data_IF_470304533969
#
_entry.id   IF_470304533969
#
_cell.length_a   1.000
_cell.length_b   1.000
_cell.length_c   1.000
_cell.angle_alpha   90.00
_cell.angle_beta   90.00
_cell.angle_gamma   90.00
#
_symmetry.space_group_name_H-M   'P 1'
#
loop_
_entity.id
_entity.type
_entity.pdbx_description
1 polymer ?
#
# COMPACT_ATOMS: atom_id res chain seq x y z
N UNK A 1 6.77 14.09 -22.84
CA UNK A 1 6.41 12.62 -23.69
C UNK A 1 5.43 12.77 -25.00
N UNK A 2 5.42 12.81 -25.95
CA UNK A 2 4.60 12.82 -26.96
C UNK A 2 3.31 11.34 -27.26
N UNK A 3 3.65 10.42 -26.64
CA UNK A 3 3.21 9.11 -26.89
C UNK A 3 3.36 8.19 -25.73
N UNK A 4 2.30 8.02 -24.97
CA UNK A 4 2.20 7.27 -23.40
C UNK A 4 1.19 5.99 -24.24
N UNK A 5 2.27 4.92 -23.22
CA UNK A 5 1.32 3.56 -23.30
C UNK A 5 1.59 3.09 -21.88
N UNK A 6 0.31 2.38 -21.30
CA UNK A 6 0.43 1.95 -19.95
C UNK A 6 0.09 0.13 -20.56
N UNK A 7 0.55 -0.85 -19.63
CA UNK A 7 0.05 -1.83 -19.43
C UNK A 7 -0.72 -2.11 -18.07
N UNK A 8 -2.17 -2.35 -17.80
CA UNK A 8 -2.68 -2.63 -17.05
C UNK A 8 -3.77 -3.17 -16.84
N UNK A 9 -4.00 -4.26 -15.68
CA UNK A 9 -5.50 -4.78 -15.36
C UNK A 9 -6.72 -3.88 -14.85
N UNK A 10 -6.52 -2.95 -14.39
CA UNK A 10 -7.57 -2.15 -14.63
C UNK A 10 -7.42 -0.60 -14.85
N UNK A 11 -8.36 -0.10 -14.67
CA UNK A 11 -8.14 1.53 -15.28
C UNK A 11 -7.93 2.17 -14.09
N UNK A 12 -6.45 2.82 -13.74
CA UNK A 12 -6.17 3.62 -12.69
C UNK A 12 -5.69 5.46 -12.86
N UNK A 13 -5.30 5.55 -12.24
CA UNK A 13 -5.11 7.22 -12.49
C UNK A 13 -3.93 7.58 -13.62
N UNK A 14 -2.82 6.39 -13.85
CA UNK A 14 -2.05 6.69 -14.45
C UNK A 14 -2.41 6.16 -16.12
N UNK A 15 -3.53 5.00 -16.33
CA UNK A 15 -3.91 4.84 -17.38
C UNK A 15 -4.85 5.84 -18.12
N UNK A 16 -5.30 6.52 -17.26
CA UNK A 16 -6.23 8.24 -18.02
C UNK A 16 -4.96 9.07 -18.16
N UNK A 17 -4.24 9.09 -18.05
CA UNK A 17 -3.06 10.12 -18.75
C UNK A 17 -2.47 9.34 -20.00
N UNK A 18 -2.75 8.31 -20.13
CA UNK A 18 -2.08 7.47 -21.37
C UNK A 18 -2.96 7.55 -22.87
N UNK A 19 -2.26 7.30 -23.69
CA UNK A 19 -2.93 7.72 -24.59
C UNK A 19 -3.16 6.03 -25.70
N UNK A 20 -2.60 5.01 -25.50
CA UNK A 20 -2.67 4.20 -25.41
C UNK A 20 -2.60 2.72 -24.02
N UNK A 21 -4.01 2.33 -23.92
CA UNK A 21 -4.21 1.01 -23.05
C UNK A 21 -4.12 0.04 -23.12
N UNK A 22 -2.78 -0.87 -23.09
CA UNK A 22 -3.12 -2.10 -23.21
C UNK A 22 -3.59 -2.98 -22.34
N UNK A 23 -4.39 -3.73 -22.12
CA UNK A 23 -5.21 -4.52 -20.97
C UNK A 23 -4.25 -5.81 -20.83
N UNK A 24 -3.71 -6.08 -19.93
CA UNK A 24 -2.85 -7.02 -19.13
C UNK A 24 -3.70 -7.86 -18.50
N UNK A 25 -3.07 -8.95 -18.47
CA UNK A 25 -3.77 -10.16 -18.15
C UNK A 25 -3.44 -10.25 -16.33
N UNK A 26 -4.46 -10.82 -15.34
CA UNK A 26 -4.46 -11.31 -14.00
C UNK A 26 -3.67 -12.13 -14.24
N UNK A 27 -2.41 -12.36 -12.94
CA UNK A 27 -1.56 -13.68 -12.44
C UNK A 27 -2.05 -14.93 -12.89
N UNK A 28 -3.21 -14.83 -12.64
CA UNK A 28 -3.78 -16.06 -12.58
C UNK A 28 -4.29 -16.67 -14.00
N UNK A 29 -3.60 -15.70 -15.14
CA UNK A 29 -4.37 -16.00 -16.54
C UNK A 29 -3.03 -16.13 -17.30
N UNK A 30 -1.80 -15.65 -16.68
CA UNK A 30 -0.55 -15.91 -17.16
C UNK A 30 0.52 -16.38 -16.93
N UNK A 31 1.70 -16.74 -17.74
CA UNK A 31 3.01 -17.28 -17.43
C UNK A 31 3.44 -16.38 -16.90
N UNK A 32 4.46 -16.78 -15.52
CA UNK A 32 5.13 -15.09 -14.96
C UNK A 32 6.27 -15.81 -14.16
N UNK A 33 7.30 -15.69 -13.92
CA UNK A 33 8.28 -15.63 -12.66
C UNK A 33 8.75 -14.98 -11.64
N UNK A 34 9.20 -15.08 -10.73
CA UNK A 34 9.96 -14.11 -9.76
C UNK A 34 10.81 -14.53 -9.24
N UNK A 35 11.92 -13.67 -8.73
CA UNK A 35 12.91 -14.25 -7.50
C UNK A 35 12.66 -13.12 -6.09
N UNK A 36 11.64 -14.09 -5.55
CA UNK A 36 11.20 -13.59 -4.36
C UNK A 36 12.82 -13.41 -3.01
N UNK A 37 13.52 -14.41 -3.12
CA UNK A 37 14.78 -14.02 -2.54
C UNK A 37 16.04 -14.78 -3.65
N UNK A 38 17.09 -13.53 -3.14
CA UNK A 38 18.08 -14.19 -3.94
C UNK A 38 18.51 -15.90 -4.07
N UNK A 39 18.78 -15.88 -5.36
CA UNK A 39 19.34 -17.45 -5.72
C UNK A 39 17.79 -18.78 -5.64
N UNK A 40 16.54 -17.86 -5.53
CA UNK A 40 14.96 -18.86 -5.67
C UNK A 40 14.30 -18.26 -6.65
N UNK A 41 14.28 -19.19 -7.80
CA UNK A 41 12.90 -18.87 -8.98
C UNK A 41 11.89 -19.42 -8.99
N UNK A 42 10.64 -18.97 -8.78
CA UNK A 42 9.10 -19.07 -8.76
C UNK A 42 8.80 -18.76 -9.67
N UNK A 43 7.77 -19.65 -9.97
CA UNK A 43 7.32 -20.18 -11.82
C UNK A 43 5.38 -19.89 -11.50
N UNK A 44 5.16 -18.75 -12.29
CA UNK A 44 4.11 -18.49 -12.08
C UNK A 44 3.26 -19.52 -13.18
N UNK A 45 2.21 -20.19 -13.07
CA UNK A 45 1.80 -21.13 -13.75
C UNK A 45 -0.05 -20.23 -14.20
N UNK A 46 -0.62 -20.22 -15.15
CA UNK A 46 -2.08 -19.79 -15.64
C UNK A 46 -2.82 -20.87 -14.95
N UNK A 47 -3.92 -20.58 -14.16
CA UNK A 47 -5.08 -21.69 -13.57
C UNK A 47 -6.48 -21.97 -13.96
N UNK A 48 -6.43 -20.39 -15.04
CA UNK A 48 -7.45 -20.24 -15.62
C UNK A 48 -7.50 -19.57 -17.17
N UNK A 49 -8.03 -19.97 -18.41
CA UNK A 49 -7.57 -19.00 -19.89
C UNK A 49 -7.80 -17.57 -19.31
N UNK A 50 -7.60 -16.57 -19.99
CA UNK A 50 -7.72 -15.01 -20.10
C UNK A 50 -9.64 -15.39 -19.88
N UNK A 51 -9.74 -14.15 -19.00
CA UNK A 51 -11.24 -14.21 -19.34
C UNK A 51 -12.14 -13.21 -20.07
N UNK A 52 -11.28 -12.03 -20.64
CA UNK A 52 -11.63 -11.06 -21.41
C UNK A 52 -10.47 -11.50 -22.78
N UNK A 53 -11.69 -11.18 -24.05
CA UNK A 53 -10.89 -11.20 -25.01
C UNK A 53 -10.26 -10.18 -25.70
N UNK A 54 -9.45 -10.82 -26.70
CA UNK A 54 -8.35 -9.83 -26.62
C UNK A 54 -7.02 -8.90 -26.01
N UNK A 55 -7.11 -9.74 -24.82
CA UNK A 55 -5.85 -9.22 -23.56
C UNK A 55 -5.22 -10.06 -23.97
N UNK A 56 -3.84 -9.34 -23.25
CA UNK A 56 -2.43 -10.02 -23.88
C UNK A 56 -1.26 -9.76 -22.36
N UNK A 57 -0.63 -11.06 -22.25
CA UNK A 57 0.40 -10.73 -21.14
C UNK A 57 1.41 -9.57 -22.00
N UNK A 58 1.55 -8.83 -20.85
CA UNK A 58 2.76 -7.54 -21.23
C UNK A 58 4.17 -8.16 -21.67
N UNK A 59 4.68 -9.15 -21.41
CA UNK A 59 5.85 -10.07 -21.88
C UNK A 59 5.67 -10.47 -23.20
N UNK A 60 4.55 -10.98 -23.53
CA UNK A 60 4.40 -11.42 -24.79
C UNK A 60 4.00 -10.44 -25.58
N UNK A 61 3.73 -9.30 -25.68
CA UNK A 61 3.27 -8.17 -26.02
C UNK A 61 5.04 -7.48 -26.56
N UNK A 62 5.29 -7.31 -25.39
CA UNK A 62 6.95 -6.74 -25.60
C UNK A 62 7.67 -7.45 -26.25
N UNK A 63 7.81 -8.92 -26.61
CA UNK A 63 8.30 -9.94 -27.74
C UNK A 63 8.15 -10.16 -28.26
N UNK A 64 6.41 -9.66 -28.79
CA UNK A 64 5.98 -9.49 -30.21
C UNK A 64 5.96 -7.67 -30.98
N UNK A 65 6.20 -7.03 -30.06
CA UNK A 65 7.37 -5.74 -30.69
C UNK A 65 8.55 -5.93 -31.11
N UNK A 66 9.38 -6.47 -30.09
CA UNK A 66 10.89 -6.96 -30.18
C UNK A 66 11.25 -7.76 -31.77
N UNK A 67 9.98 -8.38 -31.84
CA UNK A 67 10.25 -9.23 -33.15
C UNK A 67 9.68 -8.08 -34.80
N UNK A 68 9.39 -7.58 -34.09
CA UNK A 68 8.85 -6.35 -35.68
C UNK A 68 10.20 -5.12 -35.75
N UNK A 69 11.31 -5.36 -34.60
CA UNK A 69 12.36 -4.37 -34.81
C UNK A 69 13.87 -5.59 -35.16
N UNK A 70 13.70 -5.10 -36.17
CA UNK A 70 15.23 -6.13 -37.16
C UNK A 70 16.06 -5.94 -35.97
N UNK A 71 17.00 -5.33 -35.12
CA UNK A 71 17.37 -5.40 -34.50
C UNK A 71 17.57 -5.59 -32.96
N UNK A 72 16.53 -6.12 -33.15
CA UNK A 72 15.79 -6.66 -31.64
C UNK A 72 15.45 -7.99 -31.77
N UNK A 73 14.71 -8.60 -32.87
CA UNK A 73 14.11 -9.80 -33.37
C UNK A 73 15.08 -10.90 -33.25
N UNK A 74 16.36 -11.00 -33.52
CA UNK A 74 17.47 -11.83 -33.32
C UNK A 74 17.53 -12.19 -31.53
N UNK A 75 17.88 -11.33 -30.97
CA UNK A 75 17.89 -11.61 -29.28
C UNK A 75 16.72 -12.39 -28.74
N UNK A 76 15.17 -12.20 -29.28
CA UNK A 76 14.28 -12.38 -28.87
C UNK A 76 13.45 -13.02 -29.71
N UNK A 77 13.54 -13.99 -29.80
CA UNK A 77 13.10 -15.03 -31.21
C UNK A 77 12.11 -16.30 -30.37
N UNK A 78 11.60 -15.81 -28.65
CA UNK A 78 10.67 -16.69 -28.43
C UNK A 78 9.36 -16.58 -28.90
N UNK A 79 8.48 -17.37 -29.26
CA UNK A 79 7.27 -17.31 -29.67
C UNK A 79 6.38 -16.59 -28.70
N UNK A 80 6.30 -16.62 -27.38
CA UNK A 80 5.99 -16.23 -26.23
C UNK A 80 6.36 -15.92 -24.93
N UNK A 81 6.04 -15.66 -23.75
CA UNK A 81 6.81 -15.81 -22.88
C UNK A 81 6.57 -17.01 -22.53
N UNK A 82 6.14 -17.94 -22.07
CA UNK A 82 6.49 -19.06 -21.98
C UNK A 82 7.69 -19.67 -22.39
N UNK A 83 7.46 -19.75 -23.63
CA UNK A 83 8.66 -19.88 -24.41
C UNK A 83 10.19 -19.21 -24.13
N UNK A 84 10.31 -18.39 -23.62
CA UNK A 84 10.90 -17.56 -23.35
C UNK A 84 11.53 -17.57 -22.13
N UNK A 85 10.74 -18.14 -21.00
CA UNK A 85 11.09 -18.46 -19.50
C UNK A 85 12.02 -19.91 -19.73
N UNK A 86 11.59 -20.96 -20.77
CA UNK A 86 12.05 -22.38 -21.15
C UNK A 86 12.82 -22.09 -21.53
N UNK A 87 13.18 -21.46 -22.63
CA UNK A 87 14.31 -20.89 -23.15
C UNK A 87 15.49 -20.75 -21.90
N UNK A 88 15.04 -20.04 -21.40
CA UNK A 88 16.70 -19.49 -20.41
C UNK A 88 16.20 -20.33 -18.97
N UNK A 89 15.72 -21.05 -18.67
CA UNK A 89 15.66 -22.15 -17.65
C UNK A 89 16.81 -22.60 -17.66
N UNK A 90 17.55 -22.83 -16.58
CA UNK A 90 19.08 -23.52 -16.19
C UNK A 90 18.75 -25.29 -15.81
N UNK A 91 19.44 -25.77 -16.80
CA UNK A 91 18.86 -27.39 -17.44
C UNK A 91 18.06 -26.98 -18.41
N UNK A 92 17.44 -26.66 -19.10
CA UNK A 92 16.35 -26.62 -20.10
C UNK A 92 14.89 -27.07 -19.57
N UNK A 93 14.67 -27.45 -21.18
CA UNK A 93 13.20 -27.89 -21.22
C UNK A 93 13.00 -28.61 -19.90
N UNK A 94 13.89 -29.60 -19.67
CA UNK A 94 13.18 -31.12 -18.53
C UNK A 94 13.63 -30.31 -17.49
N UNK A 95 14.35 -29.67 -17.17
CA UNK A 95 14.67 -28.88 -15.64
C UNK A 95 13.29 -27.75 -15.37
N UNK A 96 12.93 -27.09 -16.71
CA UNK A 96 11.65 -26.40 -16.49
C UNK A 96 10.42 -27.22 -15.97
N UNK A 97 10.02 -28.39 -16.63
CA UNK A 97 8.81 -29.01 -16.25
C UNK A 97 9.06 -29.81 -15.56
N UNK A 98 10.15 -30.55 -14.99
CA UNK A 98 10.45 -30.90 -13.07
C UNK A 98 10.31 -29.62 -12.03
N UNK A 99 10.25 -28.29 -12.38
CA UNK A 99 10.31 -27.39 -11.64
C UNK A 99 8.58 -26.99 -11.40
N UNK A 100 8.16 -27.15 -12.77
CA UNK A 100 6.47 -26.53 -12.78
C UNK A 100 5.85 -27.02 -11.18
N UNK A 101 5.60 -28.44 -11.41
CA UNK A 101 5.15 -28.80 -10.11
C UNK A 101 5.58 -28.65 -8.77
N UNK A 102 6.69 -27.86 -8.83
CA UNK A 102 7.36 -27.40 -7.25
C UNK A 102 7.12 -25.90 -6.84
N UNK A 103 6.74 -25.41 -8.26
CA UNK A 103 6.22 -23.63 -7.93
C UNK A 103 7.67 -22.88 -7.68
N UNK A 104 8.94 -23.78 -6.95
CA UNK A 104 10.20 -23.10 -6.49
C UNK A 104 11.31 -24.11 -7.07
N UNK A 105 12.37 -23.17 -7.30
CA UNK A 105 13.83 -23.89 -7.44
C UNK A 105 14.46 -22.89 -6.89
N UNK A 106 15.85 -23.50 -6.84
CA UNK A 106 17.27 -22.75 -6.83
C UNK A 106 17.18 -22.40 -8.39
N UNK A 107 17.57 -21.05 -8.20
CA UNK A 107 18.30 -20.65 -10.03
C UNK A 107 18.11 -19.00 -9.60
N UNK A 108 18.17 -18.55 -10.82
CA UNK A 108 17.39 -17.25 -11.55
C UNK A 108 17.65 -17.13 -13.11
N UNK A 109 16.73 -16.02 -13.13
CA UNK A 109 16.42 -16.40 -15.11
C UNK A 109 17.21 -15.33 -15.59
N UNK A 110 17.05 -14.25 -14.86
CA UNK A 110 18.15 -12.58 -15.14
C UNK A 110 19.41 -12.75 -14.75
N UNK A 111 20.31 -12.76 -15.62
CA UNK A 111 21.89 -12.49 -14.85
C UNK A 111 21.84 -11.33 -14.48
N UNK A 112 22.01 -10.93 -13.11
CA UNK A 112 22.15 -9.55 -12.28
C UNK A 112 22.96 -8.60 -12.82
N UNK A 113 22.41 -7.61 -13.39
CA UNK A 113 23.84 -6.45 -13.78
C UNK A 113 24.77 -6.26 -12.21
N UNK A 114 26.07 -5.92 -12.87
CA UNK A 114 26.97 -5.78 -12.00
C UNK A 114 27.00 -4.71 -10.99
N UNK A 115 26.76 -5.44 -9.78
CA UNK A 115 26.02 -3.68 -8.90
C UNK A 115 26.76 -2.92 -9.23
N UNK A 116 25.79 -1.49 -9.33
CA UNK A 116 26.60 -0.25 -9.41
C UNK A 116 27.56 0.26 -8.01
N UNK A 117 28.17 0.70 -8.37
CA UNK A 117 29.32 1.17 -7.11
C UNK A 117 28.02 2.02 -6.34
N UNK A 118 27.73 1.58 -4.69
CA UNK A 118 27.05 1.87 -3.46
C UNK A 118 27.48 3.77 -3.99
N UNK A 119 25.92 4.46 -4.03
CA UNK A 119 26.35 6.19 -4.19
C UNK A 119 26.77 6.26 -2.71
N UNK A 120 27.91 7.20 -2.60
CA UNK A 120 28.04 7.60 -1.33
C UNK A 120 27.13 7.60 -0.40
N UNK A 121 26.67 7.53 1.04
CA UNK A 121 25.99 7.58 2.09
C UNK A 121 25.46 8.65 2.03
N UNK A 122 24.02 9.27 1.29
CA UNK A 122 23.48 10.47 1.23
C UNK A 122 22.96 10.48 2.23
N UNK A 123 23.54 11.75 3.20
CA UNK A 123 22.73 11.91 4.70
C UNK A 123 21.34 13.07 4.30
N UNK A 124 20.52 12.10 4.92
CA UNK A 124 18.93 12.92 4.85
C UNK A 124 18.81 14.15 5.18
N UNK A 125 18.47 15.08 3.97
CA UNK A 125 17.90 16.37 4.59
C UNK A 125 17.48 16.52 6.30
N UNK A 126 18.15 17.64 6.75
CA UNK A 126 17.16 18.04 8.45
C UNK A 126 16.07 18.35 7.64
N UNK A 127 14.96 18.20 8.62
CA UNK A 127 13.57 18.05 8.49
C UNK A 127 13.30 19.67 9.51
N UNK A 128 14.18 19.89 9.87
CA UNK A 128 14.14 21.71 10.63
C UNK A 128 13.92 22.58 10.13
N UNK A 129 14.61 22.60 8.39
CA UNK A 129 14.46 23.42 7.52
C UNK A 129 12.86 23.87 6.51
N UNK A 130 12.24 22.83 6.97
CA UNK A 130 10.98 22.17 6.52
C UNK A 130 9.45 22.99 6.89
N UNK A 131 8.41 23.70 6.57
CA UNK A 131 7.86 24.70 7.16
C UNK A 131 6.51 23.73 8.09
N UNK A 132 5.95 24.04 8.98
CA UNK A 132 4.63 23.00 9.66
C UNK A 132 5.51 22.86 10.92
N UNK A 133 4.11 22.80 11.76
CA UNK A 133 4.81 22.28 13.33
C UNK A 133 4.89 21.30 13.66
N UNK A 134 4.18 20.01 12.60
CA UNK A 134 4.44 18.68 13.07
C UNK A 134 5.39 17.89 11.72
N UNK A 135 5.62 16.78 12.60
CA UNK A 135 6.21 15.80 11.20
C UNK A 135 5.27 15.03 10.52
N UNK A 136 5.50 14.68 9.32
CA UNK A 136 4.60 14.15 8.51
C UNK A 136 5.34 12.94 8.07
N UNK A 137 4.34 11.68 8.56
CA UNK A 137 5.26 10.73 8.38
C UNK A 137 3.69 10.07 7.58
N UNK A 138 4.02 9.24 6.33
CA UNK A 138 3.37 8.35 5.54
C UNK A 138 3.76 7.34 5.21
N UNK A 139 2.98 6.40 5.22
CA UNK A 139 3.46 4.95 5.70
C UNK A 139 2.50 3.93 4.78
N UNK A 140 2.84 2.79 4.14
CA UNK A 140 2.11 1.77 3.79
C UNK A 140 0.79 0.99 4.19
N UNK A 141 -0.48 1.49 3.94
CA UNK A 141 -1.36 0.89 4.77
C UNK A 141 -0.96 -0.82 4.65
N UNK A 142 -1.23 -1.63 5.68
CA UNK A 142 -1.24 -2.69 6.68
C UNK A 142 -2.07 -3.62 4.84
N UNK A 143 -2.70 -3.49 5.00
CA UNK A 143 -3.59 -4.06 4.17
C UNK A 143 -3.61 -3.99 2.62
N UNK A 144 -3.08 -2.59 2.33
CA UNK A 144 -3.54 -2.22 0.60
C UNK A 144 -2.28 -1.95 0.60
N UNK A 145 -1.34 -1.62 1.09
CA UNK A 145 0.64 -1.25 0.64
C UNK A 145 0.15 -0.59 0.10
N UNK A 146 0.44 -0.13 -1.03
CA UNK A 146 0.66 1.14 -2.45
C UNK A 146 -0.80 1.26 -2.63
N UNK A 147 -1.46 0.24 -2.42
CA UNK A 147 -3.08 1.00 -3.11
C UNK A 147 -3.28 -0.28 -4.61
N UNK A 148 -2.92 -1.32 -4.70
CA UNK A 148 -3.38 -2.49 -5.86
C UNK A 148 -4.28 -3.27 -5.10
N UNK A 149 -4.18 -2.88 -4.23
CA UNK A 149 -5.66 -3.61 -3.62
C UNK A 149 -7.03 -2.92 -3.06
N UNK A 150 -7.00 -1.70 -3.16
CA UNK A 150 -7.80 -0.49 -2.64
C UNK A 150 -9.71 -1.30 -3.46
N UNK A 151 -9.45 -1.73 -4.62
CA UNK A 151 -10.58 -2.06 -5.30
C UNK A 151 -11.15 -3.25 -5.02
N UNK A 152 -10.66 -3.97 -3.82
CA UNK A 152 -10.89 -5.53 -3.57
C UNK A 152 -11.92 -5.40 -1.90
N UNK A 153 -13.07 -5.60 -2.11
CA UNK A 153 -14.11 -5.10 -0.78
C UNK A 153 -13.41 -6.16 0.33
N UNK A 154 -13.02 -7.24 0.21
CA UNK A 154 -12.45 -8.32 1.20
C UNK A 154 -11.57 -7.44 2.05
N UNK A 155 -10.57 -6.88 1.34
CA UNK A 155 -9.40 -5.88 1.89
C UNK A 155 -10.14 -4.40 2.51
N UNK A 156 -10.93 -3.98 1.85
CA UNK A 156 -11.81 -2.68 2.51
C UNK A 156 -12.43 -3.14 3.53
N UNK A 157 -13.15 -4.48 3.86
CA UNK A 157 -13.49 -4.92 4.81
C UNK A 157 -12.74 -5.54 6.23
N UNK A 158 -12.01 -5.77 6.16
CA UNK A 158 -11.07 -6.01 6.98
C UNK A 158 -9.96 -4.94 7.89
N UNK A 159 -10.22 -5.23 8.87
CA UNK A 159 -10.22 -4.05 9.59
C UNK A 159 -8.71 -3.94 9.83
N UNK A 160 -8.14 -2.57 9.86
CA UNK A 160 -6.45 -2.26 10.51
C UNK A 160 -5.99 -3.14 11.44
N UNK A 161 -5.18 -3.80 11.43
CA UNK A 161 -4.49 -4.23 12.43
C UNK A 161 -4.49 -3.61 14.17
N UNK A 162 -4.20 -2.35 13.77
CA UNK A 162 -4.04 -1.47 15.33
C UNK A 162 -5.58 -0.65 15.49
N UNK A 163 -5.91 -0.26 14.20
CA UNK A 163 -6.77 0.66 15.05
C UNK A 163 -8.29 0.12 14.43
N UNK A 164 -8.08 -0.99 13.92
CA UNK A 164 -9.53 -1.31 13.75
C UNK A 164 -10.68 -0.74 12.45
N UNK A 165 -10.54 0.35 12.24
CA UNK A 165 -10.96 0.70 10.81
C UNK A 165 -10.84 0.28 9.71
N UNK A 166 -12.18 0.41 9.23
CA UNK A 166 -12.42 -0.12 7.46
C UNK A 166 -13.03 0.61 6.65
N UNK A 167 -12.88 1.14 5.47
CA UNK A 167 -13.39 1.65 4.69
C UNK A 167 -13.24 2.86 4.53
N UNK A 168 -11.98 3.31 5.29
CA UNK A 168 -11.91 5.17 5.47
C UNK A 168 -10.09 5.14 5.71
N UNK A 169 -9.52 6.75 5.70
CA UNK A 169 -8.58 6.72 6.21
C UNK A 169 -8.37 7.91 6.93
N UNK A 170 -7.70 7.62 7.48
CA UNK A 170 -7.62 8.58 8.97
C UNK A 170 -6.22 9.25 9.20
N UNK A 171 -6.18 10.38 9.82
CA UNK A 171 -4.91 10.91 10.28
C UNK A 171 -4.73 10.29 11.68
N UNK A 172 -3.74 10.04 12.07
CA UNK A 172 -3.13 9.58 13.65
C UNK A 172 -2.52 10.30 14.52
N UNK A 173 -3.32 10.79 15.18
CA UNK A 173 -2.91 12.39 16.60
C UNK A 173 -2.58 12.12 17.59
N UNK A 174 -1.53 12.42 18.10
CA UNK A 174 -1.21 12.01 19.55
C UNK A 174 -2.67 12.85 20.40
N UNK A 175 -2.97 11.72 21.63
CA UNK A 175 -3.82 12.61 22.25
C UNK A 175 -3.78 14.20 22.96
N UNK A 176 -2.35 14.48 23.58
CA UNK A 176 -1.82 15.37 24.44
C UNK A 176 -2.16 16.63 23.08
N UNK A 177 -1.79 16.47 22.00
CA UNK A 177 -2.12 17.27 20.87
C UNK A 177 -3.33 17.88 20.33
N UNK A 178 -4.12 16.64 20.66
CA UNK A 178 -5.37 16.27 19.90
C UNK A 178 -6.31 17.38 21.05
N UNK A 179 -5.64 17.14 22.48
CA UNK A 179 -6.50 18.29 23.70
C UNK A 179 -5.44 19.43 23.18
N UNK A 180 -4.52 19.84 23.25
CA UNK A 180 -3.96 21.30 22.43
C UNK A 180 -4.40 21.93 21.96
N UNK A 181 -5.24 20.85 20.48
CA UNK A 181 -5.29 21.79 19.23
C UNK A 181 -7.23 21.46 19.84
N UNK A 182 -7.94 21.12 20.62
CA UNK A 182 -9.25 20.88 20.32
C UNK A 182 -9.71 19.75 19.36
N UNK A 183 -8.96 18.96 19.05
CA UNK A 183 -9.74 17.55 17.94
C UNK A 183 -9.85 16.58 18.77
N UNK A 184 -10.70 15.79 18.28
CA UNK A 184 -11.44 14.74 18.67
C UNK A 184 -11.35 14.19 17.96
N UNK A 185 -12.00 12.42 18.24
CA UNK A 185 -11.78 11.46 17.20
C UNK A 185 -13.20 11.55 16.18
N UNK A 186 -12.69 11.60 14.88
CA UNK A 186 -13.58 11.87 13.75
C UNK A 186 -13.80 13.07 13.55
N UNK A 187 -13.27 14.24 14.07
CA UNK A 187 -13.28 15.35 13.36
C UNK A 187 -12.37 15.58 12.06
N UNK A 188 -12.98 16.03 11.07
CA UNK A 188 -12.02 16.11 9.69
C UNK A 188 -11.04 17.28 9.95
N UNK A 189 -9.27 16.84 9.93
CA UNK A 189 -8.70 17.48 9.93
C UNK A 189 -8.05 17.92 8.61
N UNK A 190 -7.81 19.13 8.25
CA UNK A 190 -6.72 19.28 7.30
C UNK A 190 -5.48 19.45 7.68
N UNK A 191 -4.67 18.60 7.01
CA UNK A 191 -3.13 17.91 7.17
C UNK A 191 -2.57 19.02 5.83
N UNK A 192 -1.87 19.89 6.11
CA UNK A 192 -1.06 20.58 4.52
C UNK A 192 0.49 20.99 4.78
N UNK A 193 1.23 20.50 3.74
CA UNK A 193 2.35 20.48 3.42
C UNK A 193 2.85 22.31 2.42
N UNK A 194 3.92 22.22 2.25
CA UNK A 194 4.17 23.16 0.92
C UNK A 194 3.78 22.24 -0.80
N UNK A 195 3.41 21.46 -0.57
CA UNK A 195 2.98 20.55 -2.05
C UNK A 195 1.52 20.46 -2.23
N UNK A 196 1.04 20.07 -0.86
CA UNK A 196 -1.02 20.34 -0.92
C UNK A 196 -1.47 19.99 0.47
N UNK A 197 -2.57 19.43 0.40
CA UNK A 197 -3.38 19.01 1.26
C UNK A 197 -4.06 17.81 1.30
N UNK A 198 -4.50 17.00 2.06
CA UNK A 198 -5.53 16.13 2.38
C UNK A 198 -6.79 16.59 3.73
N UNK A 199 -7.53 16.08 3.53
CA UNK A 199 -8.87 16.08 4.44
C UNK A 199 -9.04 14.78 4.92
N UNK A 200 -8.91 14.77 6.20
CA UNK A 200 -9.42 13.03 6.89
C UNK A 200 -9.59 13.01 8.42
N UNK A 201 -10.48 12.20 8.56
CA UNK A 201 -10.79 12.05 9.86
C UNK A 201 -9.78 11.90 10.87
N UNK A 202 -9.90 12.45 12.38
CA UNK A 202 -8.54 12.44 13.43
C UNK A 202 -9.05 10.67 13.79
N UNK A 203 -8.06 10.17 14.29
CA UNK A 203 -7.70 9.03 15.21
C UNK A 203 -6.46 9.23 15.72
N UNK A 204 -7.10 9.13 17.33
CA UNK A 204 -6.27 9.53 18.49
C UNK A 204 -5.73 8.18 18.73
N UNK A 205 -4.28 8.29 18.64
CA UNK A 205 -3.43 6.92 18.74
C UNK A 205 -2.29 7.56 19.67
N UNK A 206 -1.87 6.91 20.44
CA UNK A 206 -0.55 6.94 21.37
C UNK A 206 0.78 6.35 20.85
N UNK A 207 0.70 5.55 19.96
CA UNK A 207 1.82 5.19 19.26
C UNK A 207 2.28 6.44 18.25
N UNK A 208 1.73 7.48 18.08
CA UNK A 208 2.48 8.32 17.36
C UNK A 208 3.43 9.14 18.43
N UNK A 209 3.84 10.24 17.87
CA UNK A 209 4.55 11.15 18.79
C UNK A 209 4.05 12.47 18.92
N UNK A 210 3.80 12.93 20.14
CA UNK A 210 3.01 14.18 20.44
C UNK A 210 3.79 15.50 19.01
N UNK A 211 4.46 15.34 18.52
CA UNK A 211 4.98 16.15 17.38
C UNK A 211 5.43 15.79 15.88
N UNK A 212 4.28 14.93 16.16
CA UNK A 212 4.44 14.00 14.68
C UNK A 212 2.60 13.58 13.77
N UNK A 213 2.32 13.79 13.05
CA UNK A 213 1.04 13.26 12.25
C UNK A 213 1.37 12.06 11.10
N UNK A 214 0.57 10.93 11.81
CA UNK A 214 0.78 10.16 10.53
C UNK A 214 -0.57 9.75 9.57
N UNK A 215 -0.51 9.07 8.46
CA UNK A 215 -1.21 8.91 7.40
C UNK A 215 -1.00 7.50 6.42
N UNK A 216 -1.93 6.71 6.44
CA UNK A 216 -1.27 5.41 5.93
C UNK A 216 -2.08 5.43 4.18
N UNK A 217 -0.99 4.87 3.57
CA UNK A 217 -1.08 5.27 1.68
C UNK A 217 -2.19 3.83 1.26
N UNK A 218 -2.48 4.19 0.26
CA UNK A 218 -3.76 3.05 -0.50
C UNK A 218 -4.88 3.39 -0.54
N UNK A 219 -5.36 4.06 -0.53
CA UNK A 219 -6.93 4.63 -0.66
C UNK A 219 -7.03 5.93 -1.33
N UNK A 220 -7.87 6.70 -1.33
CA UNK A 220 -7.89 7.53 -2.24
C UNK A 220 -8.35 7.51 -3.55
N UNK A 221 -8.15 6.71 -4.68
CA UNK A 221 -8.24 6.24 -5.75
C UNK A 221 -9.32 7.54 -6.44
N UNK A 222 -8.89 8.28 -7.74
CA UNK A 222 -9.57 8.79 -8.32
C UNK A 222 -9.63 8.63 -9.74
N UNK A 223 -9.61 8.05 -10.02
CA UNK A 223 -9.46 7.22 -11.64
C UNK A 223 -10.92 6.76 -12.30
N UNK A 224 -11.09 7.96 -13.21
CA UNK A 224 -12.49 7.87 -13.85
C UNK A 224 -12.14 7.00 -15.42
N UNK A 225 -13.28 5.86 -15.85
CA UNK A 225 -13.07 6.17 -16.93
C UNK A 225 -14.02 5.46 -17.20
N UNK A 226 -14.34 5.91 -18.81
CA UNK A 226 -15.59 5.36 -19.94
C UNK A 226 -15.53 3.89 -19.74
N UNK A 227 -16.39 2.90 -18.99
CA UNK A 227 -16.51 1.47 -18.97
C UNK A 227 -17.92 1.30 -19.42
N UNK A 228 -18.12 0.31 -20.69
CA UNK A 228 -19.34 -0.28 -21.43
C UNK A 228 -20.30 -0.85 -20.59
N UNK A 229 -20.05 -1.15 -19.54
CA UNK A 229 -20.71 -2.10 -18.52
C UNK A 229 -21.07 -1.10 -17.13
N UNK A 230 -22.62 -1.21 -17.64
CA UNK A 230 -24.25 -0.35 -16.82
C UNK A 230 -23.47 -1.00 -15.18
N UNK A 231 -23.12 0.07 -14.52
CA UNK A 231 -23.48 -0.06 -13.41
C UNK A 231 -25.66 0.87 -12.88
N UNK A 232 -26.81 0.15 -12.73
CA UNK A 232 -27.47 1.02 -12.76
C UNK A 232 -28.07 1.36 -11.65
N UNK A 233 -27.67 1.33 -10.44
CA UNK A 233 -27.75 2.18 -9.20
C UNK A 233 -26.72 3.58 -8.83
N UNK A 234 -25.37 3.86 -9.48
CA UNK A 234 -24.63 5.13 -9.17
C UNK A 234 -24.45 5.86 -10.18
N UNK A 235 -25.08 5.99 -10.91
CA UNK A 235 -24.39 6.71 -12.39
C UNK A 235 -24.70 8.59 -11.83
N UNK A 236 -23.30 8.87 -12.53
CA UNK A 236 -23.74 10.30 -12.88
C UNK A 236 -24.29 10.82 -14.71
N UNK A 237 -25.59 10.82 -14.16
CA UNK A 237 -26.43 11.01 -15.36
C UNK A 237 -26.13 11.86 -16.55
N UNK A 238 -25.25 12.50 -16.98
CA UNK A 238 -24.90 13.40 -17.60
C UNK A 238 -23.34 13.35 -18.36
N UNK A 239 -22.60 12.20 -17.60
CA UNK A 239 -21.40 11.77 -18.36
C UNK A 239 -20.77 10.64 -18.62
N UNK A 240 -21.74 9.59 -18.62
CA UNK A 240 -21.61 8.44 -18.41
C UNK A 240 -19.92 7.86 -17.85
N UNK A 241 -19.37 8.28 -17.08
CA UNK A 241 -18.27 8.30 -16.31
C UNK A 241 -18.16 7.41 -14.85
N UNK A 242 -17.72 6.06 -14.92
CA UNK A 242 -17.92 5.57 -13.92
C UNK A 242 -16.22 5.35 -13.11
N UNK A 243 -16.31 5.05 -12.38
CA UNK A 243 -15.03 5.32 -11.31
C UNK A 243 -14.00 4.21 -11.66
N UNK A 244 -13.06 4.49 -12.85
CA UNK A 244 -12.13 3.18 -13.08
C UNK A 244 -11.26 2.31 -12.55
N UNK A 245 -10.96 2.66 -10.94
CA UNK A 245 -10.46 1.84 -10.44
C UNK A 245 -11.51 0.94 -10.00
N UNK A 246 -12.53 1.12 -9.88
CA UNK A 246 -13.70 -0.03 -9.19
C UNK A 246 -14.67 0.60 -8.09
N UNK A 247 -15.51 0.19 -8.20
CA UNK A 247 -16.59 0.85 -7.38
C UNK A 247 -16.72 0.79 -5.85
N UNK A 248 -15.62 0.03 -5.44
CA UNK A 248 -14.88 -0.31 -4.12
C UNK A 248 -13.96 0.40 -3.37
N UNK A 249 -13.21 1.09 -4.21
CA UNK A 249 -12.51 2.16 -4.41
C UNK A 249 -12.87 3.97 -4.24
N UNK A 250 -13.96 3.89 -5.29
CA UNK A 250 -14.96 4.91 -5.27
C UNK A 250 -14.90 5.83 -4.00
N UNK A 251 -14.64 7.26 -3.65
CA UNK A 251 -14.44 7.76 -2.40
C UNK A 251 -14.54 7.11 -1.34
N UNK A 252 -13.41 6.54 -1.18
CA UNK A 252 -13.07 6.04 0.24
C UNK A 252 -11.96 6.58 0.17
N UNK A 253 -11.62 7.46 1.46
CA UNK A 253 -10.42 7.70 1.69
C UNK A 253 -9.49 9.05 1.42
N UNK A 254 -8.78 9.43 1.32
CA UNK A 254 -7.82 10.07 0.64
C UNK A 254 -6.29 9.77 0.49
N UNK A 255 -5.88 10.15 -0.39
CA UNK A 255 -4.18 9.83 -1.14
C UNK A 255 -3.29 10.79 -0.93
N UNK A 256 -2.60 10.35 0.43
CA UNK A 256 -1.71 11.23 0.94
C UNK A 256 -0.18 11.44 -0.37
N UNK A 257 0.02 10.86 -0.98
CA UNK A 257 0.28 11.42 -2.14
C UNK A 257 0.59 13.23 -2.63
N UNK A 258 -0.82 13.22 -2.31
CA UNK A 258 -1.40 14.61 -2.97
C UNK A 258 -0.76 16.15 -2.10
N UNK A 259 0.06 15.09 -0.69
CA UNK A 259 0.82 16.19 0.12
C UNK A 259 2.49 16.18 0.05
N UNK A 260 2.90 14.84 -0.57
CA UNK A 260 4.15 14.44 -0.87
C UNK A 260 4.80 15.13 -2.54
N UNK A 261 6.14 15.53 -2.10
CA UNK A 261 6.95 15.89 -3.00
C UNK A 261 7.15 14.51 -4.19
N UNK A 262 7.29 14.97 -5.57
CA UNK A 262 7.89 14.12 -6.49
C UNK A 262 9.09 13.58 -6.34
N UNK A 263 10.01 14.10 -5.57
CA UNK A 263 11.23 13.98 -5.70
C UNK A 263 11.49 12.71 -5.08
N UNK A 264 12.12 11.76 -5.55
CA UNK A 264 13.17 10.50 -5.62
C UNK A 264 14.15 10.80 -4.00
N UNK A 265 14.39 9.99 -3.39
CA UNK A 265 15.71 9.76 -2.65
C UNK A 265 17.08 9.12 -3.64
N UNK A 266 18.38 9.27 -2.97
CA UNK A 266 19.29 9.27 -3.62
C UNK A 266 19.42 7.73 -4.37
N UNK A 267 18.76 6.47 -3.76
CA UNK A 267 17.92 5.65 -4.26
C UNK A 267 16.87 5.28 -5.61
N UNK A 268 16.51 6.61 -5.71
CA UNK A 268 15.34 6.06 -6.56
C UNK A 268 14.02 5.87 -5.63
N UNK A 269 13.88 5.80 -4.17
CA UNK A 269 12.93 5.34 -3.83
C UNK A 269 12.02 6.62 -3.36
N UNK A 270 10.35 6.37 -3.15
CA UNK A 270 9.58 7.87 -2.64
C UNK A 270 10.00 8.18 -1.40
N UNK A 271 10.17 9.34 -0.81
CA UNK A 271 10.84 10.09 0.40
C UNK A 271 9.54 10.21 1.49
N UNK A 272 9.06 9.21 1.98
CA UNK A 272 7.99 9.38 2.96
C UNK A 272 8.19 10.02 4.57
N UNK A 273 9.18 10.58 4.88
CA UNK A 273 9.00 11.25 6.35
C UNK A 273 10.00 12.50 6.03
N UNK A 274 9.84 12.99 4.71
CA UNK A 274 10.79 14.39 4.75
C UNK A 274 10.16 15.60 4.99
N UNK A 275 9.12 15.38 5.36
CA UNK A 275 8.08 17.17 5.67
C UNK A 275 7.18 17.38 6.61
N UNK A 276 7.42 18.50 7.21
CA UNK A 276 6.48 18.86 7.82
C UNK A 276 5.16 19.52 7.35
N UNK A 277 4.42 19.46 8.27
CA UNK A 277 3.16 19.84 7.92
C UNK A 277 2.05 21.04 9.13
N UNK A 278 1.11 21.52 9.02
CA UNK A 278 0.39 22.12 9.63
C UNK A 278 -0.96 21.45 9.73
N UNK A 279 -1.39 21.17 10.62
CA UNK A 279 -2.59 20.69 10.84
C UNK A 279 -4.00 21.68 11.35
N UNK A 280 -5.24 22.21 10.67
CA UNK A 280 -6.20 22.37 11.15
C UNK A 280 -7.56 21.67 11.05
N UNK A 281 -8.29 21.85 11.67
CA UNK A 281 -9.45 21.50 12.76
C UNK A 281 -10.57 22.26 11.54
N UNK A 282 -11.58 21.39 10.86
CA UNK A 282 -12.33 21.74 9.78
C UNK A 282 -13.52 21.47 11.14
N UNK A 283 -14.75 21.87 10.58
CA UNK A 283 -16.47 22.35 11.06
C UNK A 283 -16.70 20.87 10.52
N UNK A 284 -16.01 20.12 10.15
CA UNK A 284 -17.01 18.50 9.40
C UNK A 284 -16.15 17.50 10.63
N UNK A 285 -17.44 16.50 10.93
CA UNK A 285 -17.13 15.39 11.52
C UNK A 285 -17.34 13.84 10.98
N UNK A 286 -16.80 13.06 10.68
CA UNK A 286 -17.05 11.36 10.34
C UNK A 286 -16.73 10.91 11.25
N UNK A 287 -17.95 9.76 11.02
CA UNK A 287 -17.77 8.48 12.49
C UNK A 287 -16.79 7.51 11.29
N UNK A 288 -15.68 7.39 12.07
CA UNK A 288 -14.90 6.40 11.62
C UNK A 288 -14.98 4.89 12.12
N UNK A 289 -15.86 4.38 10.62
CA UNK A 289 -16.40 2.60 11.43
C UNK A 289 -15.31 1.96 11.70
N UNK A 290 -15.51 1.44 12.84
CA UNK A 290 -14.80 -0.13 13.59
C UNK A 290 -15.52 -0.89 14.00
N UNK A 291 -14.61 -2.18 13.65
CA UNK A 291 -15.34 -3.63 14.68
C UNK A 291 -14.81 -3.62 15.62
N UNK A 292 -14.18 -2.70 16.47
CA UNK A 292 -13.44 -2.94 17.62
C UNK A 292 -14.25 -3.00 18.70
N UNK A 293 -15.28 -2.06 18.57
CA UNK A 293 -15.96 -1.63 20.40
C UNK A 293 -15.49 -0.79 20.89
N UNK A 294 -14.98 -1.56 21.76
CA UNK A 294 -13.79 -1.36 22.96
C UNK A 294 -12.19 -1.81 22.82
N UNK A 295 -11.25 -1.52 22.64
CA UNK A 295 -10.01 -1.84 22.50
C UNK A 295 -9.52 -2.17 23.82
N UNK A 296 -10.19 -1.63 25.14
CA UNK A 296 -10.07 -2.05 26.47
C UNK A 296 -10.20 -3.40 27.08
N UNK A 297 -9.52 -4.28 28.05
CA UNK A 297 -9.63 -5.18 28.25
C UNK A 297 -10.52 -4.94 29.99
N UNK A 298 -11.09 -3.80 30.38
CA UNK A 298 -11.54 -3.72 31.25
C UNK A 298 -11.01 -3.86 32.60
N UNK A 299 -9.87 -4.76 32.96
CA UNK A 299 -9.74 -5.37 34.22
C UNK A 299 -10.09 -7.16 33.91
N UNK A 300 -10.90 -7.14 32.51
CA UNK A 300 -11.19 -8.45 32.83
C UNK A 300 -10.08 -9.21 32.34
N UNK A 301 -9.01 -9.85 32.10
CA UNK A 301 -7.78 -10.52 31.76
C UNK A 301 -7.97 -10.89 30.64
N UNK A 302 -8.59 -10.79 29.61
CA UNK A 302 -8.50 -11.80 28.46
C UNK A 302 -7.26 -11.62 27.76
N UNK A 303 -6.39 -11.05 27.87
CA UNK A 303 -4.97 -11.49 27.06
C UNK A 303 -4.25 -11.20 28.32
N UNK A 304 -3.49 -11.78 29.14
CA UNK A 304 -2.42 -12.20 30.56
C UNK A 304 -1.00 -11.86 30.05
N UNK A 305 -0.31 -11.12 30.75
CA UNK A 305 0.73 -10.55 30.52
C UNK A 305 1.19 -11.18 31.68
N UNK A 306 2.69 -11.57 31.93
CA UNK A 306 3.41 -11.69 32.65
C UNK A 306 5.35 -11.17 32.14
N UNK A 307 5.92 -10.45 33.12
CA UNK A 307 7.18 -10.53 32.66
C UNK A 307 8.15 -11.85 32.94
N UNK A 308 9.17 -11.92 32.11
CA UNK A 308 10.08 -12.94 32.21
C UNK A 308 10.77 -12.91 33.58
N UNK A 309 10.76 -11.94 34.11
CA UNK A 309 11.35 -12.16 35.74
C UNK A 309 10.51 -12.72 36.65
N UNK A 310 9.40 -12.33 36.30
CA UNK A 310 8.36 -12.98 37.18
C UNK A 310 7.91 -14.42 37.02
N UNK A 311 8.06 -14.64 35.79
CA UNK A 311 8.06 -16.44 35.35
C UNK A 311 9.02 -16.84 35.84
N UNK A 312 10.40 -16.52 35.66
CA UNK A 312 11.06 -16.68 35.96
C UNK A 312 11.52 -17.23 37.58
N UNK A 313 11.05 -16.25 38.40
CA UNK A 313 10.70 -16.59 39.72
C UNK A 313 10.02 -17.52 40.91
N UNK A 314 9.43 -18.15 39.69
CA UNK A 314 8.13 -18.78 40.09
C UNK A 314 7.02 -18.08 40.95
N UNK A 315 6.56 -17.12 41.11
CA UNK A 315 5.87 -16.07 41.58
C UNK A 315 4.93 -15.56 40.42
N UNK A 316 3.67 -16.42 39.73
CA UNK A 316 2.96 -15.71 39.38
C UNK A 316 2.49 -14.69 39.72
N UNK A 317 2.62 -13.25 39.74
CA UNK A 317 1.72 -12.24 40.76
C UNK A 317 1.10 -12.06 39.31
N UNK A 318 -0.22 -12.09 39.19
CA UNK A 318 -1.00 -11.30 37.87
C UNK A 318 -0.90 -9.93 38.23
N UNK A 319 -0.12 -9.15 37.18
CA UNK A 319 0.67 -8.07 36.60
C UNK A 319 -0.67 -6.90 36.49
N UNK A 320 -1.24 -5.96 37.02
CA UNK A 320 -2.34 -5.50 36.67
C UNK A 320 -2.08 -4.68 35.49
N UNK A 321 -3.27 -4.67 34.69
CA UNK A 321 -2.71 -3.87 33.36
C UNK A 321 -2.02 -3.20 32.99
N UNK A 322 -2.60 -1.73 34.14
CA UNK A 322 -1.79 -1.00 34.07
C UNK A 322 -0.53 -0.58 34.97
N UNK A 323 0.05 -1.69 34.81
CA UNK A 323 1.59 -1.43 35.98
C UNK A 323 2.30 -2.63 34.91
N UNK A 324 2.93 -2.88 33.90
CA UNK A 324 3.63 -3.54 33.18
C UNK A 324 5.20 -2.40 33.43
N UNK A 325 5.87 -2.94 34.15
CA UNK A 325 7.06 -2.54 34.66
C UNK A 325 7.82 -1.49 33.18
N UNK A 326 8.46 -0.55 33.24
CA UNK A 326 8.72 0.25 31.67
C UNK A 326 8.15 1.08 30.46
N UNK A 327 6.48 0.16 30.66
CA UNK A 327 5.33 1.09 30.14
C UNK A 327 4.96 2.21 31.18
N UNK A 328 4.34 3.00 29.88
CA UNK A 328 3.60 4.39 30.82
C UNK A 328 2.02 3.95 31.13
N UNK A 329 1.72 4.52 32.36
CA UNK A 329 0.81 3.88 32.94
C UNK A 329 -0.24 4.12 32.09
N UNK A 330 -1.31 3.34 32.10
CA UNK A 330 -2.57 3.27 31.07
C UNK A 330 -3.62 4.04 32.54
N UNK A 331 -3.31 5.22 32.59
CA UNK A 331 -4.14 5.90 33.35
C UNK A 331 -4.80 6.69 32.33
N UNK A 332 -6.17 6.81 33.00
CA UNK A 332 -7.86 7.56 31.73
C UNK A 332 -7.26 8.76 31.25
N UNK A 333 -5.98 8.63 29.94
CA UNK A 333 -6.31 10.06 29.06
C UNK A 333 -8.13 9.93 28.88
N UNK A 334 -8.56 11.19 28.56
CA UNK A 334 -10.40 11.44 28.12
C UNK A 334 -9.84 11.50 26.83
N UNK A 335 -11.07 10.57 26.15
CA UNK A 335 -10.84 10.77 24.46
C UNK A 335 -10.58 9.38 23.72
N UNK A 336 -9.52 8.92 24.66
CA UNK A 336 -9.00 7.20 24.16
C UNK A 336 -10.06 6.17 24.04
N UNK A 337 -10.20 4.97 23.34
CA UNK A 337 -10.51 4.25 23.27
C UNK A 337 -9.75 2.94 23.56
N UNK A 338 -8.18 3.11 22.50
CA UNK A 338 -7.33 2.73 22.39
C UNK A 338 -6.05 2.12 23.70
N UNK A 339 -5.41 1.42 23.65
CA UNK A 339 -4.16 1.29 25.31
C UNK A 339 -3.37 1.50 24.13
N UNK A 340 -2.02 2.43 25.38
CA UNK A 340 -0.97 2.38 25.09
C UNK A 340 -0.29 1.14 24.32
N UNK A 341 0.84 1.05 23.92
CA UNK A 341 1.49 -0.22 22.94
C UNK A 341 2.95 -0.53 24.16
#
# INVERSE_FOLDING_TARGET
>A
MPFKVAFATQPDETVELCDLILPDLHTLESWGDSQPIKGTLSLQQPTMDPVFEGTRGAGDVLLALAQKDPAAAAKFPAKDYRAWLMARFVGGPAAFAAALPKGVTAGAIAARPTPAAAPAAARAASLDAAGGDFYLVTHPHALFGDGRGANKPWLQELPDPVAKIVWSSWVEIHPETATRLGIERGDIVEVKTAHGSVKAPAYLYLGVRPDTVALALGQGHRAAAPVPNWDPLHQNPVTNLQWGYGRYARNVGVNPFDMMTATADAAGGFVWTSTRASITKTADHELLPSTEGSARQHGRGIAQAISITDLLSGKPGEVPEATVPGNAPHEYLPGLRAPVA
#
